data_IF_065292924198
#
_entry.id   IF_065292924198
#
_cell.length_a   1.000
_cell.length_b   1.000
_cell.length_c   1.000
_cell.angle_alpha   90.00
_cell.angle_beta   90.00
_cell.angle_gamma   90.00
#
_symmetry.space_group_name_H-M   'P 1'
#
loop_
_entity.id
_entity.type
_entity.pdbx_description
1 polymer ?
#
# COMPACT_ATOMS: atom_id res chain seq x y z
N UNK A 1 15.57 -8.65 29.77
CA UNK A 1 14.99 -7.36 29.20
C UNK A 1 15.14 -7.08 27.79
N UNK A 2 13.90 -8.12 27.45
CA UNK A 2 13.47 -7.71 25.99
C UNK A 2 13.13 -6.82 25.41
N UNK A 3 13.99 -6.04 24.47
CA UNK A 3 14.03 -4.79 23.37
C UNK A 3 13.05 -5.06 21.93
N UNK A 4 11.42 -5.14 22.48
CA UNK A 4 10.40 -5.32 21.73
C UNK A 4 10.77 -3.76 20.41
N UNK A 5 11.59 -3.57 19.56
CA UNK A 5 11.30 -2.90 18.49
C UNK A 5 9.90 -2.66 17.92
N UNK A 6 9.27 -1.79 18.33
CA UNK A 6 7.67 -1.62 17.23
C UNK A 6 7.88 -0.46 16.31
N UNK A 7 8.74 -0.88 15.20
CA UNK A 7 8.81 -0.19 14.18
C UNK A 7 7.43 -0.08 13.43
N UNK A 8 6.41 1.14 14.13
CA UNK A 8 5.54 1.88 13.68
C UNK A 8 5.95 3.09 11.94
N UNK A 9 5.37 2.20 10.96
CA UNK A 9 5.92 2.75 9.43
C UNK A 9 4.38 2.89 9.00
N UNK A 10 3.93 4.40 8.93
CA UNK A 10 2.90 5.01 8.20
C UNK A 10 3.44 5.26 6.72
N UNK A 11 2.75 4.50 5.73
CA UNK A 11 2.50 4.31 4.40
C UNK A 11 1.75 5.51 4.21
N UNK A 12 2.11 6.48 3.38
CA UNK A 12 1.67 8.10 2.73
C UNK A 12 1.80 7.27 1.47
N UNK A 13 0.69 7.32 0.64
CA UNK A 13 0.09 7.32 -0.35
C UNK A 13 0.44 8.31 -1.09
N UNK A 14 0.98 8.88 -2.09
CA UNK A 14 0.90 10.73 -2.53
C UNK A 14 0.69 10.17 -4.14
N UNK A 15 -0.50 10.62 -4.64
CA UNK A 15 -0.65 11.04 -6.20
C UNK A 15 -0.08 11.51 -6.74
N UNK A 16 0.01 11.10 -8.26
CA UNK A 16 0.87 12.04 -9.36
C UNK A 16 0.40 13.83 -9.08
N UNK A 17 1.58 14.57 -9.16
CA UNK A 17 1.51 16.16 -9.25
C UNK A 17 0.61 16.82 -10.28
N UNK A 18 -0.56 16.24 -11.20
CA UNK A 18 -1.21 16.97 -11.41
C UNK A 18 -2.56 17.59 -10.49
N UNK A 19 -3.17 17.15 -8.98
CA UNK A 19 -3.64 17.80 -8.33
C UNK A 19 -2.91 19.24 -7.43
N UNK A 20 -2.76 20.18 -7.63
CA UNK A 20 -2.02 20.96 -6.50
C UNK A 20 -2.88 20.28 -5.21
N UNK A 21 -1.50 20.31 -4.47
CA UNK A 21 -1.24 21.00 -2.52
C UNK A 21 -2.87 20.42 -2.17
N UNK A 22 -3.33 19.71 -2.06
CA UNK A 22 -4.52 19.37 -1.18
C UNK A 22 -3.68 18.33 0.05
N UNK A 23 -4.36 18.58 1.36
CA UNK A 23 -4.02 17.85 1.96
C UNK A 23 -4.32 15.73 1.72
N UNK A 24 -3.53 15.18 0.95
CA UNK A 24 -4.55 13.58 0.62
C UNK A 24 -5.31 12.79 1.95
N UNK A 25 -6.22 12.93 1.84
CA UNK A 25 -6.70 12.39 3.04
C UNK A 25 -6.78 10.94 2.11
N UNK A 26 -5.51 10.09 3.16
CA UNK A 26 -4.86 9.20 2.54
C UNK A 26 -5.67 8.09 3.77
N UNK A 27 -5.92 6.72 3.35
CA UNK A 27 -5.85 5.69 4.15
C UNK A 27 -4.79 4.95 4.53
N UNK A 28 -4.05 4.94 5.57
CA UNK A 28 -3.09 4.04 5.66
C UNK A 28 -3.46 2.60 6.27
N UNK A 29 -2.59 1.44 5.19
CA UNK A 29 -3.08 0.34 5.42
C UNK A 29 -1.42 -0.63 6.09
N UNK A 30 -1.63 -0.83 6.92
CA UNK A 30 -0.77 -1.31 8.04
C UNK A 30 -0.69 -3.09 7.49
N UNK A 31 0.34 -2.91 7.01
CA UNK A 31 1.49 -4.33 6.19
C UNK A 31 2.15 -5.14 6.74
N UNK A 32 1.63 -6.31 7.46
CA UNK A 32 3.59 -7.03 8.36
C UNK A 32 3.84 -7.90 6.99
N UNK A 33 5.25 -8.18 7.72
CA UNK A 33 5.90 -9.22 6.54
C UNK A 33 5.09 -10.44 6.82
N UNK A 34 4.38 -10.44 7.69
CA UNK A 34 3.79 -12.11 7.91
C UNK A 34 2.62 -12.25 6.79
N UNK A 35 2.08 -11.17 6.58
CA UNK A 35 0.39 -10.38 5.53
C UNK A 35 1.32 -10.56 4.19
N UNK A 36 3.03 -10.37 3.79
CA UNK A 36 3.31 -10.70 2.82
C UNK A 36 3.61 -11.80 2.22
N UNK A 37 3.97 -12.96 3.16
CA UNK A 37 4.19 -14.43 3.14
C UNK A 37 3.12 -15.51 3.38
N UNK A 38 1.40 -15.08 3.87
CA UNK A 38 0.67 -15.70 3.39
C UNK A 38 -0.24 -15.13 2.18
N UNK A 39 -1.04 -16.00 1.27
CA UNK A 39 -1.51 -15.79 0.33
C UNK A 39 -2.88 -15.44 0.60
N UNK A 40 -3.63 -15.71 1.71
CA UNK A 40 -4.69 -15.54 1.96
C UNK A 40 -4.91 -14.31 2.95
N UNK A 41 -3.48 -13.59 3.51
CA UNK A 41 -3.36 -12.07 4.50
C UNK A 41 -3.19 -11.21 2.93
N UNK A 42 -2.49 -11.46 2.05
CA UNK A 42 -2.05 -11.03 0.88
C UNK A 42 -3.21 -10.64 -0.11
N UNK A 43 -3.76 -11.38 -0.05
CA UNK A 43 -5.34 -10.95 -0.99
C UNK A 43 -6.39 -9.82 0.10
N UNK A 44 -6.63 -10.25 0.93
CA UNK A 44 -6.87 -9.41 1.94
C UNK A 44 -6.50 -7.79 2.15
N UNK A 45 -5.52 -7.87 1.78
CA UNK A 45 -4.61 -6.60 1.68
C UNK A 45 -5.16 -6.26 0.45
N UNK A 46 -4.83 -6.46 -0.22
CA UNK A 46 -5.62 -5.98 -1.99
C UNK A 46 -6.74 -5.86 -1.93
N UNK A 47 -7.59 -6.45 -1.75
CA UNK A 47 -9.09 -6.12 -1.13
C UNK A 47 -9.35 -4.68 -0.65
N UNK A 48 -8.77 -4.86 0.68
CA UNK A 48 -8.44 -3.10 1.54
C UNK A 48 -7.92 -2.34 0.47
N UNK A 49 -6.95 -2.19 0.18
CA UNK A 49 -6.32 -1.58 -0.70
C UNK A 49 -8.08 -1.15 -1.73
N UNK A 50 -8.76 -1.69 -2.42
CA UNK A 50 -9.50 -1.60 -3.61
C UNK A 50 -10.80 -0.55 -2.20
N UNK A 51 -11.18 -1.41 -1.85
CA UNK A 51 -12.00 -0.69 -0.70
C UNK A 51 -11.61 1.01 -0.22
N UNK A 52 -10.19 1.03 0.26
CA UNK A 52 -9.99 2.04 0.68
C UNK A 52 -9.16 3.36 -1.01
N UNK A 53 -8.99 3.02 -2.21
CA UNK A 53 -9.18 3.52 -2.92
C UNK A 53 -10.70 3.93 -3.60
N UNK A 54 -11.83 3.75 -3.12
CA UNK A 54 -13.19 3.95 -3.87
C UNK A 54 -13.48 4.60 -2.55
N UNK A 55 -13.16 5.19 -0.81
CA UNK A 55 -13.27 5.60 -0.10
C UNK A 55 -12.48 7.20 -0.85
N UNK A 56 -11.22 7.23 -0.58
CA UNK A 56 -10.53 8.27 -0.81
C UNK A 56 -11.31 8.81 -2.40
N UNK A 57 -11.03 8.31 -3.20
CA UNK A 57 -11.68 8.74 -4.43
C UNK A 57 -12.83 9.14 -4.69
N UNK A 58 -13.86 8.01 -3.52
CA UNK A 58 -15.67 9.04 -3.64
C UNK A 58 -15.79 10.45 -3.05
N UNK A 59 -14.28 10.66 -1.99
CA UNK A 59 -14.44 12.30 -1.26
C UNK A 59 -13.35 13.33 -2.40
N UNK A 60 -12.56 12.40 -2.71
CA UNK A 60 -12.06 13.58 -4.17
C UNK A 60 -13.00 13.84 -4.98
N UNK A 61 -13.60 13.40 -5.91
CA UNK A 61 -14.54 13.42 -6.99
C UNK A 61 -15.98 14.67 -6.54
N UNK A 62 -15.47 14.27 -5.39
CA UNK A 62 -17.84 15.03 -4.85
C UNK A 62 -17.80 16.18 -5.75
N UNK A 63 -16.97 17.14 -6.29
CA UNK A 63 -16.89 18.63 -6.67
C UNK A 63 -16.92 18.47 -7.98
N UNK A 64 -16.55 17.23 -8.87
CA UNK A 64 -16.08 17.26 -10.23
C UNK A 64 -17.26 17.25 -10.93
N UNK A 65 -17.70 17.96 -12.27
CA UNK A 65 -18.70 18.16 -13.25
C UNK A 65 -18.95 16.40 -13.90
N UNK A 66 -17.57 16.20 -14.38
CA UNK A 66 -17.27 14.08 -14.56
C UNK A 66 -17.01 13.64 -13.59
N UNK A 67 -17.59 13.77 -12.62
CA UNK A 67 -17.90 12.88 -11.76
C UNK A 67 -17.41 11.41 -11.44
N UNK A 68 -18.44 10.92 -12.77
CA UNK A 68 -18.10 9.35 -12.72
C UNK A 68 -16.80 8.74 -13.77
N UNK A 69 -16.62 9.50 -14.15
CA UNK A 69 -15.59 8.99 -15.44
C UNK A 69 -14.23 9.78 -13.92
N UNK A 70 -13.77 10.33 -13.58
CA UNK A 70 -12.68 10.81 -12.92
C UNK A 70 -12.98 10.22 -11.62
N UNK A 71 -13.83 9.69 -11.08
CA UNK A 71 -14.01 8.45 -9.98
C UNK A 71 -13.36 7.78 -10.35
N UNK A 72 -13.85 6.93 -11.81
CA UNK A 72 -13.46 5.53 -12.47
C UNK A 72 -11.55 5.71 -12.51
N UNK A 73 -10.93 6.60 -12.96
CA UNK A 73 -9.58 6.72 -12.87
C UNK A 73 -8.59 6.95 -12.01
N UNK A 74 -9.64 7.94 -11.19
CA UNK A 74 -8.86 8.02 -9.90
C UNK A 74 -8.55 6.12 -9.14
N UNK A 75 -9.77 5.76 -8.74
CA UNK A 75 -10.16 4.37 -8.26
C UNK A 75 -9.08 3.63 -9.01
N UNK A 76 -8.48 3.03 -9.95
CA UNK A 76 -7.44 2.69 -10.86
C UNK A 76 -6.26 3.00 -10.48
N UNK A 77 -5.85 4.52 -10.81
CA UNK A 77 -4.76 5.20 -10.41
C UNK A 77 -4.41 4.87 -9.06
N UNK A 78 -5.25 4.94 -8.18
CA UNK A 78 -4.90 5.22 -6.60
C UNK A 78 -4.47 3.35 -6.14
N UNK A 79 -5.52 2.55 -6.97
CA UNK A 79 -5.23 0.99 -6.58
C UNK A 79 -4.25 0.01 -7.50
N UNK A 80 -3.67 0.58 -8.53
CA UNK A 80 -2.29 0.18 -9.27
C UNK A 80 -1.28 1.18 -8.93
N UNK A 81 -1.47 2.49 -7.99
CA UNK A 81 -0.09 2.56 -7.21
C UNK A 81 0.48 2.15 -5.84
N UNK A 82 -0.88 1.86 -5.29
CA UNK A 82 -0.71 1.28 -3.57
C UNK A 82 -0.12 -0.51 -3.97
N UNK A 83 -0.74 -0.94 -5.00
CA UNK A 83 -0.24 -2.21 -5.59
C UNK A 83 1.03 -2.68 -6.08
N UNK A 84 1.70 -1.91 -6.77
CA UNK A 84 3.07 -1.26 -7.29
C UNK A 84 4.11 -1.66 -5.92
N UNK A 85 3.29 -0.74 -5.03
CA UNK A 85 4.35 -0.33 -3.64
C UNK A 85 4.03 -1.57 -2.87
N UNK A 86 2.82 -2.52 -2.53
CA UNK A 86 2.96 -3.86 -2.33
C UNK A 86 3.85 -4.48 -2.55
N UNK A 87 3.94 -4.75 -3.62
CA UNK A 87 4.72 -5.57 -4.41
C UNK A 87 6.37 -5.49 -4.59
N UNK A 88 6.57 -4.07 -4.30
CA UNK A 88 8.21 -3.69 -4.07
C UNK A 88 8.51 -4.18 -2.90
N UNK A 89 7.61 -4.26 -1.51
CA UNK A 89 7.82 -4.43 -0.42
C UNK A 89 7.94 -6.15 -0.32
N UNK A 90 7.20 -6.69 -1.16
CA UNK A 90 7.44 -8.09 -1.29
C UNK A 90 9.06 -8.57 -2.01
N UNK A 91 9.11 -7.79 -2.97
CA UNK A 91 10.47 -7.99 -3.41
C UNK A 91 11.83 -8.08 -2.31
N UNK A 92 11.27 -6.66 -1.84
CA UNK A 92 12.55 -6.60 -0.53
C UNK A 92 12.79 -7.93 0.72
N UNK A 93 11.27 -8.24 0.29
CA UNK A 93 10.71 -8.83 1.69
C UNK A 93 11.79 -10.55 1.67
N UNK A 94 11.31 -10.54 -0.22
CA UNK A 94 12.04 -11.74 0.21
C UNK A 94 13.69 -12.07 -0.64
N UNK A 95 13.92 -11.20 -1.03
CA UNK A 95 15.77 -10.69 -0.93
C UNK A 95 16.24 -10.60 0.99
N UNK A 96 15.58 -9.80 1.60
CA UNK A 96 16.37 -10.07 2.74
C UNK A 96 16.08 -11.68 3.45
N UNK A 97 14.96 -12.12 3.20
CA UNK A 97 14.91 -13.69 3.54
C UNK A 97 15.68 -14.71 2.90
N UNK A 98 16.10 -14.57 1.67
CA UNK A 98 17.37 -15.29 1.02
C UNK A 98 18.49 -14.84 1.97
N UNK A 99 19.06 -13.61 2.44
CA UNK A 99 20.36 -13.17 2.43
C UNK A 99 20.49 -13.89 3.88
N UNK A 100 19.55 -14.11 4.76
CA UNK A 100 19.40 -14.80 6.10
C UNK A 100 19.44 -16.26 5.73
N UNK A 101 18.92 -16.87 5.03
CA UNK A 101 19.28 -18.26 4.54
C UNK A 101 20.67 -18.28 4.25
N UNK A 102 21.27 -18.20 3.37
CA UNK A 102 22.93 -17.99 2.93
C UNK A 102 23.81 -17.82 4.29
N UNK A 103 23.46 -16.48 5.08
CA UNK A 103 24.35 -16.72 6.18
C UNK A 103 24.13 -17.67 7.17
N UNK A 104 23.29 -18.51 7.19
CA UNK A 104 23.16 -19.28 8.43
C UNK A 104 23.32 -20.41 7.57
N UNK A 105 23.46 -20.77 6.70
CA UNK A 105 24.24 -21.71 5.60
C UNK A 105 25.71 -21.67 6.20
N UNK A 106 25.98 -21.04 6.33
CA UNK A 106 27.45 -20.66 6.33
C UNK A 106 28.39 -20.91 7.76
N UNK A 107 27.06 -21.66 8.59
CA UNK A 107 27.71 -21.72 10.05
C UNK A 107 27.91 -23.52 10.53
#
# INVERSE_FOLDING_TARGET
>A
MTRIAIAALAITLAAPAAFASQPVSGIAIEVTDADLNDAARLARIETRIGEAAEQVCREQVMSDLLRAYTLRDCIEATTEHAMAQLDARRGVTALAAAENQVASSEH
#
